data_IF_192073524486
#
_entry.id   IF_192073524486
#
_cell.length_a   1.000
_cell.length_b   1.000
_cell.length_c   1.000
_cell.angle_alpha   90.00
_cell.angle_beta   90.00
_cell.angle_gamma   90.00
#
_symmetry.space_group_name_H-M   'P 1'
#
loop_
_entity.id
_entity.type
_entity.pdbx_description
1 polymer ?
#
# COMPACT_ATOMS: atom_id res chain seq x y z
N UNK A 1 13.36 9.16 4.31
CA UNK A 1 13.31 10.08 3.32
C UNK A 1 13.60 9.66 2.12
N UNK A 2 14.54 8.75 2.11
CA UNK A 2 14.39 8.17 0.82
C UNK A 2 13.47 7.36 -0.18
N UNK A 3 12.42 6.50 0.62
CA UNK A 3 11.44 5.85 0.00
C UNK A 3 10.49 6.68 -0.02
N UNK A 4 10.00 7.57 0.86
CA UNK A 4 9.00 9.14 -0.34
C UNK A 4 9.64 9.78 -1.40
N UNK A 5 11.24 9.76 -1.22
CA UNK A 5 11.59 10.78 -2.41
C UNK A 5 11.71 9.76 -3.67
N UNK A 6 11.57 8.73 -3.27
CA UNK A 6 11.90 7.29 -4.42
C UNK A 6 10.46 7.05 -5.10
N UNK A 7 9.27 6.95 -4.05
CA UNK A 7 7.90 7.27 -4.38
C UNK A 7 8.29 8.64 -5.33
N UNK A 8 8.61 9.56 -4.76
CA UNK A 8 8.39 11.25 -5.62
C UNK A 8 8.85 10.83 -6.88
N UNK A 9 9.76 10.23 -6.65
CA UNK A 9 10.73 9.98 -8.12
C UNK A 9 10.26 9.33 -8.75
N UNK A 10 9.50 8.06 -8.63
CA UNK A 10 9.20 7.06 -9.27
C UNK A 10 7.54 7.27 -10.11
N UNK A 11 7.23 7.88 -9.45
CA UNK A 11 5.81 9.42 -10.04
C UNK A 11 6.12 10.21 -10.64
N UNK A 12 7.33 10.97 -11.44
CA UNK A 12 7.53 12.14 -12.25
C UNK A 12 6.96 12.98 -11.03
N UNK A 13 6.75 13.55 -10.04
CA UNK A 13 5.86 14.41 -9.49
C UNK A 13 7.22 15.53 -9.65
N UNK A 14 7.28 16.20 -10.41
CA UNK A 14 7.75 17.27 -10.12
C UNK A 14 6.60 18.07 -10.86
N UNK A 15 5.53 18.79 -10.49
CA UNK A 15 4.62 19.81 -11.44
C UNK A 15 5.17 21.06 -11.63
N UNK A 16 6.21 21.29 -11.23
CA UNK A 16 6.79 22.91 -11.42
C UNK A 16 7.45 22.64 -12.99
N UNK A 17 7.53 21.40 -14.09
CA UNK A 17 8.54 21.34 -15.57
C UNK A 17 7.50 20.92 -16.50
N UNK A 18 6.19 20.84 -16.52
CA UNK A 18 5.52 20.90 -17.60
C UNK A 18 5.31 21.98 -18.36
N UNK A 19 6.31 22.55 -19.16
CA UNK A 19 6.09 23.95 -20.05
C UNK A 19 5.26 22.99 -20.85
N UNK A 20 4.26 23.93 -21.77
CA UNK A 20 3.13 23.52 -23.00
C UNK A 20 4.06 23.20 -23.75
N UNK A 21 4.93 23.52 -24.11
CA UNK A 21 5.79 23.50 -25.65
C UNK A 21 6.40 22.29 -25.62
N UNK A 22 6.20 21.02 -24.87
CA UNK A 22 6.77 19.49 -25.28
C UNK A 22 5.38 18.66 -26.22
N UNK A 23 4.42 19.09 -26.21
CA UNK A 23 3.26 18.21 -26.93
C UNK A 23 2.92 17.77 -27.74
N UNK A 24 3.57 18.98 -29.05
CA UNK A 24 3.70 18.87 -30.12
C UNK A 24 4.73 18.36 -30.70
N UNK A 25 6.13 17.90 -30.11
CA UNK A 25 6.62 17.09 -30.57
C UNK A 25 6.60 15.46 -30.21
N UNK A 26 6.00 15.38 -29.17
CA UNK A 26 5.39 14.05 -28.57
C UNK A 26 4.21 13.46 -29.78
N UNK A 27 4.14 14.12 -30.60
CA UNK A 27 2.61 13.50 -31.37
C UNK A 27 3.14 11.92 -32.10
N UNK A 28 4.29 12.32 -33.39
CA UNK A 28 4.37 11.30 -34.05
C UNK A 28 5.39 9.94 -33.20
N UNK A 29 5.99 10.36 -32.07
CA UNK A 29 6.39 9.08 -31.88
C UNK A 29 6.02 7.87 -30.83
N UNK A 30 4.44 8.67 -30.30
CA UNK A 30 3.65 8.10 -29.43
C UNK A 30 2.32 7.75 -30.68
N UNK A 31 2.09 8.24 -31.53
CA UNK A 31 1.48 7.36 -32.49
C UNK A 31 1.96 6.46 -33.23
N UNK A 32 3.20 5.82 -33.52
CA UNK A 32 4.08 4.79 -33.94
C UNK A 32 4.08 3.82 -32.82
N UNK A 33 3.94 4.25 -31.34
CA UNK A 33 3.92 3.30 -30.26
C UNK A 33 1.93 2.74 -30.11
N UNK A 34 1.32 3.39 -30.32
CA UNK A 34 -0.16 3.50 -30.35
C UNK A 34 -0.92 2.46 -31.61
N UNK A 35 0.16 2.90 -32.81
CA UNK A 35 -0.18 1.85 -34.27
C UNK A 35 0.15 0.64 -33.84
N UNK A 36 1.46 0.11 -32.87
CA UNK A 36 1.76 -0.87 -32.53
C UNK A 36 1.10 -1.64 -31.71
N UNK A 37 0.52 -1.21 -30.84
CA UNK A 37 -0.15 -1.62 -30.01
C UNK A 37 -1.47 -1.72 -30.68
N UNK A 38 -2.31 -0.93 -31.03
CA UNK A 38 -3.40 -0.97 -32.21
C UNK A 38 -3.24 -2.84 -33.11
N UNK A 39 -1.76 -3.11 -33.32
CA UNK A 39 -1.80 -4.12 -34.70
C UNK A 39 -1.71 -5.26 -33.69
N UNK A 40 -1.24 -4.95 -31.74
CA UNK A 40 -1.31 -6.79 -31.64
C UNK A 40 -2.40 -6.13 -30.61
N UNK A 41 -3.32 -5.32 -30.04
CA UNK A 41 -4.15 -5.72 -29.35
C UNK A 41 -5.86 -5.44 -29.90
N UNK A 42 -5.46 -5.40 -31.14
CA UNK A 42 -6.94 -4.35 -31.46
C UNK A 42 -7.43 -2.94 -31.50
N UNK A 43 -8.57 -2.64 -32.28
CA UNK A 43 -9.07 -1.27 -31.68
C UNK A 43 -9.53 -0.72 -30.66
N UNK A 44 -10.78 -1.78 -30.38
CA UNK A 44 -11.11 -1.85 -28.65
C UNK A 44 -10.30 -1.40 -27.66
N UNK A 45 -9.14 -2.38 -27.61
CA UNK A 45 -8.22 -1.93 -26.48
C UNK A 45 -7.41 -0.65 -26.57
N UNK A 46 -7.11 -0.03 -28.15
CA UNK A 46 -6.28 0.73 -28.17
C UNK A 46 -7.24 2.17 -28.16
N UNK A 47 -8.47 2.23 -28.42
CA UNK A 47 -8.73 3.14 -27.82
C UNK A 47 -9.49 3.42 -26.48
N UNK A 48 -9.77 2.17 -25.79
CA UNK A 48 -9.48 2.12 -24.20
C UNK A 48 -8.58 2.76 -23.80
N UNK A 49 -7.23 2.59 -24.13
CA UNK A 49 -5.95 2.92 -23.92
C UNK A 49 -5.70 4.12 -23.89
N UNK A 50 -6.05 5.15 -25.11
CA UNK A 50 -6.32 6.37 -25.63
C UNK A 50 -6.98 7.03 -24.87
N UNK A 51 -8.60 6.39 -24.89
CA UNK A 51 -8.90 7.34 -23.86
C UNK A 51 -8.87 7.04 -22.29
N UNK A 52 -8.04 6.58 -21.82
CA UNK A 52 -7.36 6.40 -20.57
C UNK A 52 -6.37 7.58 -20.41
N UNK A 53 -5.78 7.24 -21.15
CA UNK A 53 -4.32 8.18 -21.20
C UNK A 53 -4.81 9.57 -20.95
N UNK A 54 -5.80 10.07 -22.26
CA UNK A 54 -6.33 11.58 -22.14
C UNK A 54 -7.18 11.93 -21.26
N UNK A 55 -7.72 10.39 -20.43
CA UNK A 55 -8.48 11.01 -19.22
C UNK A 55 -7.83 10.97 -17.81
N UNK A 56 -6.23 10.84 -18.15
CA UNK A 56 -5.79 10.75 -16.54
C UNK A 56 -3.92 11.13 -16.73
N UNK A 57 -3.86 11.80 -17.80
CA UNK A 57 -1.84 12.18 -18.71
C UNK A 57 -2.03 13.18 -17.50
N UNK A 58 -2.60 13.95 -17.09
CA UNK A 58 -2.66 15.13 -15.91
C UNK A 58 -2.20 14.42 -14.29
N UNK A 59 -2.56 13.54 -14.15
CA UNK A 59 -2.79 12.81 -12.92
C UNK A 59 -1.87 11.54 -12.49
N UNK A 60 -2.23 10.86 -14.01
CA UNK A 60 -1.38 9.47 -13.77
C UNK A 60 -0.28 9.78 -14.98
N UNK A 61 0.89 8.54 -15.61
CA UNK A 61 1.26 8.83 -16.13
C UNK A 61 1.36 7.68 -17.45
N UNK A 62 2.25 7.42 -18.20
CA UNK A 62 2.01 6.68 -19.23
C UNK A 62 2.06 5.25 -18.92
N UNK A 63 2.51 4.93 -17.67
CA UNK A 63 2.32 3.52 -17.21
C UNK A 63 1.19 3.30 -16.80
N UNK A 64 0.91 4.02 -15.85
CA UNK A 64 -0.58 4.06 -15.18
C UNK A 64 -1.23 3.54 -16.53
N UNK A 65 -1.97 4.36 -17.68
CA UNK A 65 -2.80 4.15 -19.11
C UNK A 65 -2.28 2.88 -19.28
N UNK A 66 -0.95 2.04 -19.94
CA UNK A 66 -0.75 0.77 -19.97
C UNK A 66 -1.23 -0.22 -19.37
N UNK A 67 -0.76 0.02 -17.55
CA UNK A 67 -1.52 -1.41 -16.79
C UNK A 67 -3.06 -1.18 -16.94
N UNK A 68 -3.44 -0.04 -16.70
CA UNK A 68 -4.82 0.31 -16.71
C UNK A 68 -6.01 -0.49 -18.27
N UNK A 69 -4.89 -0.84 -18.72
CA UNK A 69 -5.85 -1.03 -20.57
C UNK A 69 -5.30 -2.87 -20.48
N UNK A 70 -4.58 -3.21 -19.98
CA UNK A 70 -3.90 -4.63 -20.19
C UNK A 70 -5.45 -5.44 -19.57
N UNK A 71 -5.47 -6.61 -20.08
CA UNK A 71 -6.42 -7.76 -19.93
C UNK A 71 -5.51 -8.49 -19.33
N UNK A 72 -6.34 -9.70 -18.30
CA UNK A 72 -5.93 -10.27 -17.53
C UNK A 72 -4.67 -11.43 -18.29
N UNK A 73 -5.40 -12.05 -19.11
CA UNK A 73 -4.01 -12.62 -19.92
C UNK A 73 -2.66 -12.60 -20.05
N UNK A 74 -2.52 -11.07 -19.92
CA UNK A 74 -1.45 -10.14 -20.77
C UNK A 74 -0.68 -10.05 -19.22
N UNK A 75 -1.39 -10.26 -18.05
CA UNK A 75 -0.65 -9.99 -16.68
C UNK A 75 0.41 -10.40 -16.32
N UNK A 76 0.27 -11.82 -16.57
CA UNK A 76 1.87 -12.69 -15.91
C UNK A 76 3.17 -11.81 -16.76
N UNK A 77 3.06 -11.76 -17.88
CA UNK A 77 3.63 -11.46 -18.77
C UNK A 77 4.35 -9.67 -18.43
N UNK A 78 3.68 -9.00 -18.75
CA UNK A 78 3.94 -7.79 -18.18
C UNK A 78 4.32 -7.64 -16.71
N UNK A 79 4.10 -8.75 -15.40
CA UNK A 79 4.60 -8.52 -14.11
C UNK A 79 5.56 -8.96 -14.04
N UNK A 80 6.02 -10.14 -15.21
CA UNK A 80 7.78 -10.60 -15.44
C UNK A 80 8.63 -9.52 -15.52
N UNK A 81 8.01 -8.86 -16.72
CA UNK A 81 9.09 -7.21 -17.25
C UNK A 81 9.13 -6.67 -16.23
N UNK A 82 7.79 -6.10 -15.49
CA UNK A 82 8.46 -5.09 -14.25
C UNK A 82 8.83 -5.49 -13.38
N UNK A 83 8.65 -6.69 -12.88
CA UNK A 83 9.36 -7.37 -11.78
C UNK A 83 11.15 -6.91 -12.21
N UNK A 84 11.37 -7.12 -13.54
CA UNK A 84 13.06 -7.57 -13.86
C UNK A 84 13.27 -5.93 -13.67
N UNK A 85 12.72 -5.15 -13.95
CA UNK A 85 13.25 -3.66 -14.39
C UNK A 85 13.02 -2.84 -12.94
N UNK A 86 12.39 -3.67 -11.74
CA UNK A 86 11.98 -3.06 -10.40
C UNK A 86 13.06 -3.33 -9.11
N UNK A 87 12.81 -4.80 -9.39
CA UNK A 87 13.68 -5.20 -8.28
C UNK A 87 15.10 -5.51 -7.92
N UNK A 88 15.41 -4.58 -6.96
CA UNK A 88 16.79 -4.63 -6.56
C UNK A 88 17.62 -5.52 -7.22
N UNK A 89 17.19 -6.46 -7.05
CA UNK A 89 18.28 -7.85 -7.64
C UNK A 89 18.51 -7.85 -9.54
N UNK A 90 17.62 -6.68 -10.06
CA UNK A 90 17.34 -7.12 -11.47
C UNK A 90 17.05 -8.82 -11.89
N UNK A 91 17.01 -9.99 -11.07
CA UNK A 91 16.42 -11.40 -11.28
C UNK A 91 15.30 -11.43 -12.15
N UNK A 92 15.31 -12.46 -12.75
CA UNK A 92 13.85 -12.69 -13.61
C UNK A 92 12.80 -13.16 -12.57
N UNK A 93 11.50 -13.25 -12.42
CA UNK A 93 10.46 -13.10 -12.09
C UNK A 93 10.27 -14.82 -12.22
N UNK A 94 10.48 -15.64 -11.08
CA UNK A 94 9.98 -17.19 -11.52
C UNK A 94 8.37 -17.49 -10.81
N UNK A 95 7.28 -17.51 -12.03
CA UNK A 95 6.35 -18.13 -11.36
C UNK A 95 5.64 -19.55 -11.07
N UNK A 96 6.78 -20.85 -11.79
CA UNK A 96 6.52 -21.79 -11.40
C UNK A 96 7.12 -22.18 -10.77
N UNK A 97 8.43 -21.76 -9.66
CA UNK A 97 9.08 -22.36 -8.40
C UNK A 97 9.44 -20.69 -7.60
N UNK A 98 8.28 -20.13 -7.07
CA UNK A 98 8.71 -18.81 -6.15
C UNK A 98 9.26 -19.20 -5.20
N UNK A 99 10.47 -18.30 -5.02
CA UNK A 99 11.45 -19.29 -3.27
C UNK A 99 10.91 -17.84 -2.58
N UNK A 100 11.52 -16.49 -3.19
CA UNK A 100 11.48 -15.27 -2.06
C UNK A 100 10.10 -15.12 -1.92
N UNK A 101 9.78 -13.80 -0.73
CA UNK A 101 8.77 -13.21 -0.78
C UNK A 101 8.12 -12.13 -1.89
N UNK A 102 9.59 -12.08 -2.29
CA UNK A 102 9.19 -10.38 -3.70
C UNK A 102 8.20 -11.62 -4.86
N UNK A 103 8.60 -12.53 -5.36
CA UNK A 103 8.27 -13.68 -6.19
C UNK A 103 7.08 -14.14 -5.74
N UNK A 104 6.85 -14.58 -4.61
CA UNK A 104 5.53 -15.75 -3.76
C UNK A 104 4.61 -14.49 -3.91
N UNK A 105 5.28 -12.97 -3.61
CA UNK A 105 4.25 -11.43 -3.42
C UNK A 105 3.43 -11.46 -5.40
N UNK A 106 4.49 -11.91 -6.15
CA UNK A 106 3.82 -11.42 -7.39
C UNK A 106 2.64 -12.87 -7.62
N UNK A 107 3.08 -14.19 -7.35
CA UNK A 107 2.93 -14.92 -7.87
C UNK A 107 0.92 -15.34 -7.03
N UNK A 108 0.84 -14.87 -5.73
CA UNK A 108 -0.27 -14.12 -5.64
C UNK A 108 -1.03 -13.53 -5.38
N UNK A 109 -0.67 -11.87 -6.27
CA UNK A 109 -1.21 -11.00 -6.86
C UNK A 109 -2.20 -12.08 -8.12
N UNK A 110 -1.78 -12.92 -8.87
CA UNK A 110 -1.54 -13.42 -10.11
C UNK A 110 -2.67 -14.65 -9.78
N UNK A 111 -2.46 -15.46 -9.10
CA UNK A 111 -3.08 -16.77 -8.62
C UNK A 111 -3.65 -17.15 -7.00
N UNK A 112 -3.43 -15.82 -6.10
CA UNK A 112 -3.88 -16.20 -4.72
C UNK A 112 -5.06 -15.55 -4.43
N UNK A 113 -5.92 -15.27 -5.23
CA UNK A 113 -6.97 -14.62 -5.06
C UNK A 113 -7.29 -13.27 -4.04
N UNK A 114 -6.28 -12.66 -4.46
CA UNK A 114 -6.01 -11.03 -4.03
C UNK A 114 -6.65 -9.85 -4.72
N UNK A 115 -7.69 -10.59 -5.83
CA UNK A 115 -8.77 -9.56 -6.33
C UNK A 115 -9.76 -9.68 -5.53
N UNK A 116 -10.51 -10.98 -5.31
CA UNK A 116 -11.86 -10.83 -3.79
C UNK A 116 -11.35 -10.30 -2.61
N UNK A 117 -10.39 -10.46 -2.11
CA UNK A 117 -9.89 -9.35 -0.66
C UNK A 117 -10.12 -7.49 -0.77
N UNK A 118 -10.39 -7.15 -1.98
CA UNK A 118 -10.99 -5.85 -2.37
C UNK A 118 -11.44 -5.12 -0.71
N UNK A 119 -12.54 -5.79 -0.10
CA UNK A 119 -13.66 -5.34 0.52
C UNK A 119 -12.52 -4.91 2.47
N UNK A 120 -11.11 -6.15 2.11
CA UNK A 120 -10.53 -5.70 3.43
C UNK A 120 -9.34 -4.77 3.18
N UNK A 121 -9.34 -4.62 2.02
CA UNK A 121 -8.00 -3.29 1.77
C UNK A 121 -9.07 -1.94 1.64
N UNK A 122 -10.13 -2.07 1.48
CA UNK A 122 -11.09 -0.51 1.63
C UNK A 122 -10.90 -0.35 3.17
N UNK A 123 -10.17 1.05 3.58
CA UNK A 123 -10.36 1.26 4.40
C UNK A 123 -12.00 1.90 5.10
N UNK A 124 -13.11 1.78 4.71
CA UNK A 124 -14.48 1.81 4.81
C UNK A 124 -14.91 0.54 5.01
N UNK A 125 -14.68 -0.20 4.05
CA UNK A 125 -15.53 -1.44 4.18
C UNK A 125 -14.56 -2.46 5.20
N UNK A 126 -13.76 -2.45 5.37
CA UNK A 126 -12.79 -3.27 6.40
C UNK A 126 -13.58 -3.24 7.95
N UNK A 127 -14.04 -1.86 7.93
CA UNK A 127 -14.70 -1.90 9.24
C UNK A 127 -15.63 -2.56 9.56
N UNK A 128 -16.77 -3.01 9.04
CA UNK A 128 -17.81 -3.89 9.62
C UNK A 128 -17.15 -5.13 10.03
N UNK A 129 -16.18 -6.27 8.77
CA UNK A 129 -15.50 -7.02 8.86
C UNK A 129 -14.69 -7.10 10.27
N UNK A 130 -13.81 -5.95 10.50
CA UNK A 130 -13.30 -5.53 11.84
C UNK A 130 -13.64 -5.91 13.27
N UNK A 131 -15.30 -5.07 13.08
CA UNK A 131 -16.19 -5.50 14.36
C UNK A 131 -16.80 -6.49 14.48
N UNK A 132 -17.01 -7.19 13.42
CA UNK A 132 -17.43 -8.92 13.21
C UNK A 132 -16.45 -9.76 13.63
N UNK A 133 -15.04 -9.47 13.58
CA UNK A 133 -14.12 -10.43 14.17
C UNK A 133 -13.50 -10.32 15.31
N UNK A 134 -13.02 -9.21 15.57
CA UNK A 134 -12.27 -8.52 17.17
C UNK A 134 -13.02 -7.89 17.86
N UNK A 135 -14.15 -7.07 17.50
CA UNK A 135 -14.96 -5.46 18.15
C UNK A 135 -14.87 -4.76 17.94
N UNK A 136 -15.86 -3.32 18.29
CA UNK A 136 -15.76 -2.28 17.77
C UNK A 136 -15.05 -1.13 18.55
N UNK A 137 -14.07 -1.74 19.54
CA UNK A 137 -13.42 -1.36 20.56
C UNK A 137 -12.17 -1.01 19.59
N UNK A 138 -11.74 -1.94 18.85
CA UNK A 138 -10.22 -1.86 17.91
C UNK A 138 -10.16 -1.22 16.79
N UNK A 139 -12.06 -0.31 16.43
CA UNK A 139 -11.31 0.36 15.78
C UNK A 139 -11.16 2.25 15.77
N UNK A 140 -10.42 3.09 15.24
CA UNK A 140 -10.20 4.21 15.23
C UNK A 140 -11.63 4.38 14.87
N UNK A 141 -12.41 5.59 15.47
CA UNK A 141 -13.64 5.97 15.85
C UNK A 141 -13.77 6.64 14.39
N UNK A 142 -14.67 6.45 13.58
CA UNK A 142 -15.28 7.11 12.25
C UNK A 142 -16.05 8.91 12.30
N UNK A 143 -15.45 9.63 11.87
CA UNK A 143 -16.01 10.80 11.70
C UNK A 143 -16.64 10.90 10.71
N UNK A 144 -16.49 10.78 9.58
CA UNK A 144 -17.63 10.62 8.49
C UNK A 144 -17.11 10.08 7.12
N UNK A 145 -17.96 9.74 6.71
CA UNK A 145 -17.94 9.32 4.95
C UNK A 145 -18.56 10.17 3.83
N UNK A 146 -17.52 10.45 3.12
CA UNK A 146 -17.93 11.32 1.58
C UNK A 146 -17.81 10.61 0.35
N UNK A 147 -18.69 10.96 -0.77
CA UNK A 147 -18.42 10.87 -2.24
C UNK A 147 -17.31 11.73 -2.98
N UNK A 148 -17.67 13.26 -2.29
CA UNK A 148 -17.00 14.61 -2.73
C UNK A 148 -16.59 15.17 -1.82
N UNK A 149 -15.38 15.85 -1.98
CA UNK A 149 -14.60 17.19 -0.85
C UNK A 149 -15.89 17.83 -0.63
N UNK A 150 -16.45 18.64 -1.51
CA UNK A 150 -17.30 19.53 -1.05
C UNK A 150 -18.62 19.30 -0.40
N UNK A 151 -18.59 17.88 -0.49
CA UNK A 151 -20.07 17.21 0.88
C UNK A 151 -19.31 17.20 2.55
N UNK A 152 -18.07 17.71 2.61
CA UNK A 152 -17.33 17.67 4.35
C UNK A 152 -18.06 18.59 4.64
N UNK A 153 -18.71 18.74 5.68
CA UNK A 153 -19.16 19.55 7.04
C UNK A 153 -17.99 19.97 7.95
N UNK A 154 -16.53 20.32 7.86
CA UNK A 154 -15.62 20.76 8.46
C UNK A 154 -15.54 21.58 9.35
N UNK A 155 -16.88 22.68 9.87
CA UNK A 155 -17.24 23.01 11.15
C UNK A 155 -17.59 22.29 11.93
N UNK A 156 -18.07 20.80 11.78
CA UNK A 156 -18.59 19.44 12.30
C UNK A 156 -17.38 18.48 12.80
N UNK A 157 -16.24 18.87 11.92
CA UNK A 157 -15.31 17.83 12.69
C UNK A 157 -14.30 18.50 13.59
N UNK A 158 -13.41 17.72 14.31
CA UNK A 158 -12.88 18.26 15.67
C UNK A 158 -11.60 18.49 15.23
N UNK A 159 -10.80 19.67 16.22
CA UNK A 159 -9.88 20.37 15.68
C UNK A 159 -8.69 19.44 15.25
N UNK A 160 -8.27 18.41 15.19
CA UNK A 160 -7.70 17.40 15.25
C UNK A 160 -8.14 16.18 14.53
N UNK A 161 -7.90 15.69 12.95
CA UNK A 161 -8.62 14.59 12.42
C UNK A 161 -7.71 14.40 11.62
N UNK A 162 -7.85 13.19 10.71
CA UNK A 162 -7.08 12.34 9.73
C UNK A 162 -8.21 12.15 8.55
N UNK A 163 -8.00 12.76 7.15
CA UNK A 163 -8.72 12.31 6.19
C UNK A 163 -7.71 11.55 5.34
N UNK A 164 -8.66 10.62 4.73
CA UNK A 164 -8.20 9.44 4.02
C UNK A 164 -8.85 9.28 2.40
N UNK A 165 -8.30 8.38 1.66
CA UNK A 165 -9.08 8.05 0.52
C UNK A 165 -9.38 6.74 1.08
N UNK A 166 -9.96 5.85 0.55
CA UNK A 166 -10.26 4.52 1.15
C UNK A 166 -9.72 3.34 0.65
N UNK A 167 -9.63 4.09 -1.28
CA UNK A 167 -8.71 2.36 -2.12
C UNK A 167 -7.49 2.87 -2.17
N UNK A 168 -6.50 3.21 -1.51
CA UNK A 168 -5.35 3.24 -1.76
C UNK A 168 -4.34 3.45 -0.26
N UNK A 169 -2.77 2.99 -0.83
CA UNK A 169 -1.82 3.39 0.72
C UNK A 169 -1.25 4.93 0.54
N UNK A 170 -1.12 5.23 1.93
CA UNK A 170 -0.13 6.84 1.44
C UNK A 170 -0.99 7.78 1.18
N UNK A 171 -2.48 7.46 0.80
CA UNK A 171 -3.31 8.92 0.47
C UNK A 171 -4.03 9.27 1.68
N UNK A 172 -3.20 9.81 2.74
CA UNK A 172 -3.98 10.65 3.96
C UNK A 172 -3.30 12.18 4.25
N UNK A 173 -4.06 12.83 4.90
CA UNK A 173 -3.71 13.99 4.97
C UNK A 173 -4.29 14.00 6.80
N UNK A 174 -2.76 14.02 7.44
CA UNK A 174 -2.74 14.49 9.22
C UNK A 174 -3.66 15.95 9.28
N UNK A 175 -4.56 16.25 9.78
CA UNK A 175 -4.99 17.59 9.86
C UNK A 175 -4.55 17.80 11.95
N UNK A 176 -3.55 18.55 12.15
CA UNK A 176 -3.48 18.18 13.55
C UNK A 176 -3.87 19.85 14.50
N UNK A 177 -4.51 20.67 13.44
CA UNK A 177 -4.66 22.21 14.17
C UNK A 177 -5.43 22.76 12.57
N UNK A 178 -6.88 22.47 12.73
CA UNK A 178 -7.74 22.59 11.90
C UNK A 178 -7.91 24.26 11.22
N UNK A 179 -7.28 25.28 12.33
CA UNK A 179 -7.07 26.65 12.00
C UNK A 179 -6.15 27.03 11.33
N UNK A 180 -5.22 26.06 10.69
CA UNK A 180 -3.79 26.15 9.85
C UNK A 180 -4.29 25.11 8.27
N UNK A 181 -5.28 24.33 8.92
CA UNK A 181 -5.99 23.58 7.53
C UNK A 181 -5.89 23.93 6.20
N UNK A 182 -5.40 23.74 5.39
CA UNK A 182 -5.36 24.57 3.79
C UNK A 182 -6.44 23.08 3.21
N UNK A 183 -7.74 23.68 3.42
CA UNK A 183 -8.20 23.17 2.29
C UNK A 183 -8.66 23.43 0.86
N UNK A 184 -7.86 23.93 -0.07
CA UNK A 184 -8.08 24.54 -1.39
C UNK A 184 -7.11 23.32 -1.61
N UNK A 185 -5.52 22.90 -1.10
CA UNK A 185 -4.48 22.29 -1.29
C UNK A 185 -5.05 20.62 -0.76
N UNK A 186 -5.66 20.40 0.51
CA UNK A 186 -6.28 19.05 0.63
C UNK A 186 -7.71 18.97 -0.62
N UNK A 187 -8.31 19.80 -0.86
CA UNK A 187 -9.24 18.99 -2.26
C UNK A 187 -8.43 18.97 -3.63
N UNK A 188 -7.52 19.58 -3.53
CA UNK A 188 -6.72 19.62 -4.52
C UNK A 188 -5.80 17.65 -4.79
N UNK A 189 -5.40 17.64 -4.33
CA UNK A 189 -4.99 16.31 -3.56
C UNK A 189 -6.02 15.19 -3.91
N UNK A 190 -7.00 15.18 -2.69
CA UNK A 190 -8.24 14.79 -2.43
C UNK A 190 -8.71 13.80 -3.76
N UNK A 191 -9.01 14.97 -4.85
CA UNK A 191 -9.76 15.07 -5.93
C UNK A 191 -9.52 14.16 -7.08
N UNK A 192 -7.61 14.23 -6.79
CA UNK A 192 -6.84 13.57 -7.81
C UNK A 192 -7.12 12.17 -7.72
N UNK A 193 -6.39 12.09 -6.24
CA UNK A 193 -6.60 10.48 -5.37
C UNK A 193 -8.00 9.57 -5.94
N UNK A 194 -9.11 10.33 -5.80
CA UNK A 194 -10.40 9.90 -6.04
C UNK A 194 -10.67 9.24 -8.02
N UNK A 195 -9.95 9.98 -8.42
CA UNK A 195 -9.80 9.70 -9.99
C UNK A 195 -9.16 8.72 -11.06
N UNK A 196 -7.87 7.98 -9.37
CA UNK A 196 -7.53 7.30 -9.70
C UNK A 196 -7.78 5.64 -9.53
N UNK A 197 -7.45 4.61 -9.88
CA UNK A 197 -7.26 3.38 -9.10
C UNK A 197 -6.43 2.97 -8.70
N UNK A 198 -5.92 2.54 -7.64
CA UNK A 198 -4.26 2.07 -7.50
C UNK A 198 -3.84 1.04 -7.61
N UNK A 199 -4.60 -0.19 -8.13
CA UNK A 199 -3.76 -1.25 -8.76
C UNK A 199 -3.01 -1.01 -9.74
N UNK A 200 -3.27 -0.17 -10.89
CA UNK A 200 -2.17 0.56 -11.64
C UNK A 200 -1.16 1.60 -11.39
N UNK A 201 -1.06 2.30 -10.17
CA UNK A 201 -0.56 3.37 -9.61
C UNK A 201 0.94 3.02 -9.77
N UNK A 202 1.54 2.11 -9.20
CA UNK A 202 2.80 1.90 -8.93
C UNK A 202 3.66 0.70 -9.99
N UNK A 203 2.74 0.47 -11.11
CA UNK A 203 2.72 -0.96 -12.16
C UNK A 203 3.24 -2.08 -11.56
N UNK A 204 2.94 -2.83 -10.38
CA UNK A 204 2.99 -4.01 -9.93
C UNK A 204 2.05 -4.35 -9.29
N UNK A 205 0.53 -4.02 -10.26
CA UNK A 205 -0.76 -4.93 -10.78
C UNK A 205 -1.33 -5.22 -8.54
N UNK A 206 -1.26 -4.27 -8.17
CA UNK A 206 -2.00 -4.39 -6.85
C UNK A 206 -3.20 -4.98 -6.73
N UNK A 207 -3.90 -6.06 -7.04
CA UNK A 207 -5.07 -5.95 -7.95
C UNK A 207 -6.13 -6.02 -6.64
N UNK A 208 -5.61 -6.38 -5.12
CA UNK A 208 -6.99 -6.02 -4.31
C UNK A 208 -7.89 -5.01 -4.75
N UNK A 209 -7.24 -3.87 -5.25
CA UNK A 209 -7.63 -2.31 -5.48
C UNK A 209 -8.44 -2.04 -6.15
N UNK A 210 -8.67 -3.25 -7.04
CA UNK A 210 -9.36 -3.19 -8.65
C UNK A 210 -10.95 -2.51 -8.95
N UNK A 211 -11.33 -3.30 -7.40
CA UNK A 211 -12.67 -2.91 -7.35
C UNK A 211 -13.47 -2.68 -6.34
N UNK A 212 -12.46 -1.46 -5.34
CA UNK A 212 -12.61 -0.39 -4.31
C UNK A 212 -13.07 0.75 -5.29
N UNK A 213 -14.72 0.96 -4.55
CA UNK A 213 -15.36 2.10 -5.12
C UNK A 213 -14.40 3.63 -4.36
N UNK A 214 -14.32 4.08 -4.40
CA UNK A 214 -13.76 5.88 -4.00
C UNK A 214 -14.16 6.33 -3.34
N UNK A 215 -13.49 6.47 -1.71
CA UNK A 215 -14.59 7.42 -0.89
C UNK A 215 -13.82 8.32 0.01
N UNK A 216 -14.29 9.27 0.13
CA UNK A 216 -13.70 9.78 1.64
C UNK A 216 -13.95 9.62 2.91
N UNK A 217 -12.94 9.34 4.08
CA UNK A 217 -13.42 9.12 5.02
C UNK A 217 -12.45 9.98 6.21
N UNK A 218 -13.25 10.22 6.84
CA UNK A 218 -12.30 11.41 8.16
C UNK A 218 -12.68 9.95 9.81
N UNK A 219 -11.48 10.22 9.94
CA UNK A 219 -11.31 9.47 11.33
C UNK A 219 -11.04 10.29 12.47
N UNK A 220 -10.95 10.03 13.79
CA UNK A 220 -10.33 10.99 14.75
C UNK A 220 -8.89 10.56 14.95
N UNK A 221 -8.15 11.52 14.79
CA UNK A 221 -7.10 11.82 15.05
C UNK A 221 -6.23 11.08 16.41
N UNK A 222 -5.25 9.85 16.33
CA UNK A 222 -5.11 9.11 17.26
C UNK A 222 -3.63 9.85 17.83
N UNK A 223 -3.30 9.82 19.07
CA UNK A 223 -1.89 10.37 19.50
C UNK A 223 -1.47 9.88 20.87
N UNK A 224 -0.28 9.40 21.19
CA UNK A 224 -0.14 9.11 22.61
C UNK A 224 0.17 10.65 23.36
N UNK A 225 -0.18 10.89 24.52
CA UNK A 225 0.44 11.52 25.67
C UNK A 225 1.56 11.34 25.94
N UNK A 226 2.03 12.57 25.08
CA UNK A 226 4.14 13.10 25.48
C UNK A 226 5.12 11.91 24.97
N UNK A 227 4.86 10.72 24.03
CA UNK A 227 5.34 9.78 23.15
C UNK A 227 4.78 9.57 22.01
N UNK A 228 5.49 8.79 21.11
CA UNK A 228 5.71 8.06 19.66
C UNK A 228 4.02 7.43 19.86
N UNK A 229 3.98 7.69 18.79
CA UNK A 229 2.69 6.46 18.08
C UNK A 229 3.31 4.75 17.16
N UNK A 230 3.74 4.19 18.27
CA UNK A 230 4.16 3.26 17.63
C UNK A 230 3.19 2.34 16.61
N UNK A 231 3.69 1.79 15.34
CA UNK A 231 3.14 1.37 14.53
C UNK A 231 3.60 -0.36 14.12
N UNK A 232 3.06 -1.28 14.48
CA UNK A 232 3.38 -2.74 14.74
C UNK A 232 2.40 -3.48 13.66
N UNK A 233 3.39 -3.69 12.36
CA UNK A 233 3.09 -4.39 11.27
C UNK A 233 3.08 -5.66 11.48
N UNK A 234 2.57 -6.65 11.76
CA UNK A 234 2.53 -8.30 12.18
C UNK A 234 2.07 -9.02 10.68
N UNK A 235 3.38 -9.67 10.06
CA UNK A 235 3.06 -10.69 8.99
C UNK A 235 3.01 -11.74 9.36
N UNK A 236 2.10 -12.41 9.11
CA UNK A 236 1.02 -13.45 8.78
C UNK A 236 0.91 -14.13 7.60
N UNK A 237 1.16 -15.37 8.05
CA UNK A 237 1.48 -16.45 6.72
C UNK A 237 1.01 -17.71 7.00
N UNK A 238 0.25 -18.13 6.28
CA UNK A 238 -0.87 -19.43 6.57
C UNK A 238 -1.63 -19.33 8.07
N UNK A 239 -2.00 -17.94 8.39
CA UNK A 239 -2.95 -17.65 9.34
C UNK A 239 -2.16 -17.59 10.30
N UNK A 240 -1.08 -17.65 10.62
CA UNK A 240 -0.17 -17.41 11.64
C UNK A 240 0.49 -16.27 11.52
N UNK A 241 1.07 -15.40 13.11
CA UNK A 241 1.63 -14.54 12.74
C UNK A 241 2.95 -14.94 13.23
N UNK A 242 4.25 -14.07 12.01
CA UNK A 242 5.17 -14.94 12.13
C UNK A 242 6.43 -14.06 12.54
N UNK A 243 6.29 -12.42 12.06
CA UNK A 243 6.92 -11.67 12.20
C UNK A 243 6.68 -10.02 11.98
N UNK A 244 7.07 -9.37 13.40
CA UNK A 244 6.15 -7.94 13.38
C UNK A 244 7.62 -7.33 12.94
N UNK A 245 7.25 -5.86 12.05
CA UNK A 245 7.85 -4.97 11.91
C UNK A 245 7.46 -4.07 12.61
N UNK A 246 8.22 -3.52 14.05
CA UNK A 246 7.87 -2.15 14.66
C UNK A 246 8.58 -1.19 14.24
N UNK A 247 7.68 0.03 14.10
CA UNK A 247 7.91 1.31 13.56
C UNK A 247 8.65 2.24 14.56
N UNK A 248 9.33 3.32 14.96
CA UNK A 248 9.50 4.07 15.82
C UNK A 248 9.52 5.46 15.01
N UNK A 249 9.64 6.63 15.50
CA UNK A 249 9.35 8.08 15.13
C UNK A 249 9.22 8.30 13.40
N UNK A 250 8.03 8.08 13.54
CA UNK A 250 7.25 7.75 12.15
C UNK A 250 6.30 9.14 12.50
N UNK A 251 6.01 9.56 12.63
CA UNK A 251 5.15 11.13 12.80
C UNK A 251 5.98 12.05 13.73
N UNK A 252 7.29 12.06 13.83
CA UNK A 252 8.09 12.98 14.77
C UNK A 252 9.28 13.25 13.51
N UNK A 253 9.53 14.75 13.98
CA UNK A 253 10.72 15.08 13.52
C UNK A 253 12.25 14.79 13.23
N UNK A 254 12.34 13.66 13.67
CA UNK A 254 13.29 12.58 13.70
C UNK A 254 12.96 11.34 12.72
N UNK A 255 14.34 10.96 12.53
CA UNK A 255 14.46 9.83 11.17
C UNK A 255 13.39 8.67 11.97
N UNK A 256 12.71 8.43 10.91
CA UNK A 256 11.78 6.35 10.77
C UNK A 256 12.70 5.39 11.14
N UNK A 257 12.35 4.77 12.43
CA UNK A 257 13.14 3.87 12.44
C UNK A 257 12.17 2.13 12.70
N UNK A 258 13.19 1.41 11.85
CA UNK A 258 12.33 -0.07 11.54
C UNK A 258 13.17 -1.19 12.39
N UNK A 259 12.63 -2.14 12.51
CA UNK A 259 13.10 -3.50 13.30
C UNK A 259 12.04 -4.50 13.33
N UNK A 260 12.75 -5.32 12.48
CA UNK A 260 12.05 -6.67 12.53
C UNK A 260 12.23 -7.40 13.45
N UNK A 261 11.42 -7.69 14.27
CA UNK A 261 11.20 -8.70 15.33
C UNK A 261 10.27 -10.13 15.00
N UNK A 262 11.00 -11.18 15.84
CA UNK A 262 9.98 -12.58 15.94
C UNK A 262 8.70 -12.30 16.86
N UNK A 263 7.93 -13.38 17.28
CA UNK A 263 7.30 -13.01 17.99
C UNK A 263 6.83 -12.99 19.50
N UNK A 264 8.42 -13.83 19.86
CA UNK A 264 8.79 -13.46 21.94
C UNK A 264 9.85 -12.10 21.73
N UNK A 265 9.65 -11.50 20.53
CA UNK A 265 10.34 -10.06 20.62
C UNK A 265 12.18 -9.70 20.47
N UNK A 266 12.56 -10.78 19.53
CA UNK A 266 13.84 -11.21 19.29
C UNK A 266 14.02 -9.67 17.94
N UNK A 267 14.72 -9.14 18.15
CA UNK A 267 15.38 -8.92 17.01
C UNK A 267 16.09 -9.46 15.88
N UNK A 268 15.17 -9.73 14.55
CA UNK A 268 15.41 -10.31 13.70
C UNK A 268 16.93 -9.44 12.78
N UNK A 269 17.69 -10.09 12.27
CA UNK A 269 19.42 -9.27 11.43
C UNK A 269 19.07 -8.93 10.30
N UNK A 270 17.83 -8.87 10.27
CA UNK A 270 17.24 -7.87 8.82
C UNK A 270 16.76 -6.48 8.79
N UNK A 271 16.86 -5.97 7.69
CA UNK A 271 15.57 -5.00 7.53
C UNK A 271 15.90 -4.66 6.05
N UNK A 272 14.20 -3.68 5.86
CA UNK A 272 13.79 -3.29 4.33
C UNK A 272 14.49 -1.75 4.05
N UNK A 273 14.83 -1.50 3.17
CA UNK A 273 14.82 0.27 2.58
C UNK A 273 15.84 0.76 3.33
N UNK A 274 15.94 0.39 4.51
CA UNK A 274 16.97 1.27 5.49
C UNK A 274 18.29 0.60 5.90
N UNK A 275 19.23 0.64 6.81
CA UNK A 275 20.69 -0.07 7.28
C UNK A 275 19.65 -0.86 8.59
N UNK A 276 20.45 -1.65 8.55
CA UNK A 276 19.83 -2.40 9.93
C UNK A 276 20.86 -1.86 10.73
N UNK A 277 20.01 -1.69 12.09
CA UNK A 277 20.61 -1.18 13.11
C UNK A 277 19.95 -2.73 14.42
N UNK A 278 21.22 -3.09 15.24
CA UNK A 278 21.53 -3.93 15.93
C UNK A 278 21.35 -3.54 17.01
N UNK A 279 21.18 -4.25 18.52
CA UNK A 279 20.89 -3.90 19.82
C UNK A 279 20.37 -3.18 20.08
N UNK A 280 19.54 -2.53 19.66
CA UNK A 280 18.30 -1.60 19.79
C UNK A 280 17.68 -2.05 21.36
N UNK A 281 17.04 -1.08 22.38
CA UNK A 281 16.78 -1.08 23.12
C UNK A 281 15.47 -0.83 22.95
N UNK A 282 14.54 -1.95 23.05
CA UNK A 282 12.97 -2.21 21.99
C UNK A 282 11.95 -2.57 23.41
N UNK A 283 11.38 -2.32 24.58
CA UNK A 283 10.84 -2.43 24.89
C UNK A 283 9.62 -3.00 24.53
N UNK A 284 9.37 -4.27 25.34
CA UNK A 284 8.52 -5.17 24.65
C UNK A 284 7.00 -4.49 25.18
N UNK A 285 6.52 -4.24 24.56
CA UNK A 285 4.86 -4.00 24.70
C UNK A 285 4.00 -5.14 25.68
N UNK A 286 3.74 -4.49 26.74
CA UNK A 286 3.00 -5.33 27.52
C UNK A 286 1.52 -5.65 26.97
N UNK A 287 0.95 -5.48 26.03
CA UNK A 287 -0.28 -5.94 25.16
C UNK A 287 0.61 -6.95 23.94
N UNK A 288 1.48 -7.31 23.54
CA UNK A 288 2.12 -7.87 22.82
C UNK A 288 1.22 -9.20 22.51
N UNK A 289 1.00 -10.05 23.18
CA UNK A 289 -0.16 -11.26 23.32
C UNK A 289 -1.10 -11.08 22.77
N UNK A 290 -1.98 -10.53 22.92
CA UNK A 290 -3.18 -9.72 22.57
C UNK A 290 -3.17 -8.92 20.77
N UNK A 291 -1.88 -8.13 20.73
CA UNK A 291 -1.85 -7.87 19.39
C UNK A 291 -1.66 -9.09 18.29
N UNK A 292 -0.95 -10.50 18.84
CA UNK A 292 -0.63 -11.61 17.74
C UNK A 292 -1.98 -12.31 17.77
N UNK A 293 -2.72 -12.32 19.16
CA UNK A 293 -3.99 -13.00 18.96
C UNK A 293 -5.14 -12.19 18.26
N UNK A 294 -5.01 -11.02 17.81
CA UNK A 294 -5.67 -9.99 17.16
C UNK A 294 -5.59 -10.42 15.60
N UNK A 295 -4.12 -10.60 15.35
CA UNK A 295 -3.18 -10.69 14.40
C UNK A 295 -3.64 -12.33 13.38
N UNK A 296 -3.60 -13.49 14.56
CA UNK A 296 -4.47 -14.58 14.36
C UNK A 296 -5.74 -14.43 13.68
N UNK A 297 -6.53 -13.62 14.61
CA UNK A 297 -8.15 -13.51 13.95
C UNK A 297 -8.18 -13.19 12.49
N UNK A 298 -7.29 -12.33 12.41
CA UNK A 298 -7.66 -11.34 11.10
C UNK A 298 -6.99 -12.15 10.23
N UNK A 299 -5.83 -12.94 10.23
CA UNK A 299 -5.45 -13.58 9.05
C UNK A 299 -5.89 -15.09 8.39
N UNK A 300 -7.10 -14.96 8.91
CA UNK A 300 -7.28 -17.00 9.04
C UNK A 300 -7.85 -16.94 8.03
N UNK A 301 -7.70 -18.28 7.06
CA UNK A 301 -8.00 -18.52 5.86
C UNK A 301 -6.95 -17.79 4.63
N UNK A 302 -6.21 -16.72 4.69
CA UNK A 302 -4.88 -15.82 3.91
C UNK A 302 -3.54 -16.39 4.07
N UNK A 303 -3.47 -16.72 2.81
CA UNK A 303 -1.61 -17.70 2.47
C UNK A 303 -0.43 -16.30 2.90
N UNK A 304 -0.71 -15.46 2.85
CA UNK A 304 -0.13 -14.31 3.34
C UNK A 304 -1.20 -12.67 3.54
N UNK A 305 -1.33 -12.14 4.42
CA UNK A 305 -1.12 -11.07 4.65
C UNK A 305 -0.52 -10.24 5.82
N UNK A 306 -0.49 -8.91 6.26
CA UNK A 306 -0.01 -8.04 6.96
C UNK A 306 -0.97 -7.64 7.74
N UNK A 307 -0.98 -7.52 9.34
CA UNK A 307 -2.04 -6.95 10.08
C UNK A 307 -1.41 -5.92 11.13
N UNK A 308 -1.99 -4.31 10.43
CA UNK A 308 -1.26 -3.60 11.33
C UNK A 308 -2.05 -2.57 12.44
N UNK A 309 -1.15 -2.58 13.58
CA UNK A 309 -1.93 -2.31 14.82
C UNK A 309 -1.05 -1.34 15.36
N UNK A 310 -1.99 -0.16 15.86
CA UNK A 310 -1.56 1.02 16.96
C UNK A 310 -1.52 0.31 18.42
N UNK A 311 -0.51 0.78 19.31
CA UNK A 311 -0.85 0.25 20.46
C UNK A 311 -0.83 1.60 21.18
N UNK A 312 -1.58 2.23 21.77
CA UNK A 312 -1.54 3.32 22.89
C UNK A 312 -1.16 3.22 24.23
N UNK A 313 -1.05 4.01 24.82
CA UNK A 313 -0.09 4.40 25.99
C UNK A 313 -1.32 4.03 27.22
N UNK A 314 -2.60 4.54 26.56
CA UNK A 314 -3.64 3.63 27.73
C UNK A 314 -3.80 1.87 27.63
N UNK A 315 -2.80 1.55 27.03
CA UNK A 315 -3.06 -0.17 26.38
C UNK A 315 -4.18 -0.54 25.37
N UNK A 316 -4.43 0.30 25.18
CA UNK A 316 -5.82 0.14 23.84
C UNK A 316 -4.95 -0.11 22.87
N UNK A 317 -5.49 -1.39 21.52
CA UNK A 317 -4.68 -1.16 20.67
C UNK A 317 -5.94 -0.61 19.15
N UNK A 318 -5.53 0.03 17.92
CA UNK A 318 -6.40 -0.14 17.02
C UNK A 318 -5.77 -0.41 16.14
N UNK A 319 -6.59 -1.42 15.30
CA UNK A 319 -6.60 -1.43 13.95
C UNK A 319 -5.97 -0.67 12.76
N UNK A 320 -5.04 -0.80 12.82
CA UNK A 320 -4.83 0.45 11.38
C UNK A 320 -5.39 -0.08 10.00
N UNK A 321 -4.45 -1.01 9.23
CA UNK A 321 -4.90 -2.01 7.93
C UNK A 321 -4.33 -3.17 7.69
N UNK A 322 -5.32 -3.72 7.04
CA UNK A 322 -4.60 -4.61 6.46
C UNK A 322 -3.97 -4.67 5.18
N UNK A 323 -2.76 -5.05 4.59
CA UNK A 323 -2.18 -5.25 3.53
C UNK A 323 -1.04 -6.53 3.26
N UNK A 324 -1.85 -7.12 1.66
CA UNK A 324 -2.40 -8.39 1.20
C UNK A 324 -0.42 -8.32 0.35
N UNK A 325 -0.19 -6.69 -0.08
CA UNK A 325 0.81 -6.57 -1.40
C UNK A 325 1.78 -5.67 -0.45
N UNK A 326 2.68 -5.73 0.61
CA UNK A 326 3.49 -5.33 0.85
C UNK A 326 4.77 -4.58 0.43
N UNK A 327 4.65 -2.59 -0.20
CA UNK A 327 5.87 -2.59 -0.74
C UNK A 327 5.28 -3.06 -2.19
N UNK A 328 4.54 -3.59 -2.38
CA UNK A 328 4.25 -4.25 -3.72
C UNK A 328 5.05 -5.42 -4.36
N UNK A 329 5.56 -6.33 -3.21
CA UNK A 329 6.63 -7.10 -3.38
C UNK A 329 7.37 -6.52 -3.68
N UNK A 330 8.35 -5.61 -3.76
CA UNK A 330 9.55 -5.12 -4.60
C UNK A 330 10.57 -4.22 -3.19
N UNK A 331 10.27 -4.58 -1.73
CA UNK A 331 11.37 -4.49 -0.90
C UNK A 331 12.64 -4.49 -0.77
N UNK A 332 13.25 -3.75 -0.86
CA UNK A 332 15.02 -3.84 -0.48
C UNK A 332 15.50 -4.29 0.38
N UNK A 333 15.50 -6.03 0.62
CA UNK A 333 16.25 -6.48 1.93
C UNK A 333 17.41 -6.20 1.92
N UNK A 334 17.67 -5.87 3.65
CA UNK A 334 19.23 -6.30 3.95
C UNK A 334 19.60 -7.25 4.89
N UNK A 335 20.40 -7.89 4.86
CA UNK A 335 20.69 -8.80 3.75
C UNK A 335 19.88 -9.15 2.40
N UNK A 336 20.04 -9.51 1.26
CA UNK A 336 19.50 -10.01 0.63
C UNK A 336 18.74 -11.67 1.16
N UNK A 337 19.62 -12.55 1.82
CA UNK A 337 18.72 -13.53 1.84
C UNK A 337 17.70 -13.40 3.09
N UNK A 338 17.50 -12.31 3.34
CA UNK A 338 15.74 -12.22 4.11
C UNK A 338 14.97 -12.59 3.02
N UNK A 339 14.92 -11.69 1.75
CA UNK A 339 13.86 -12.21 1.12
C UNK A 339 13.51 -13.35 0.82
N UNK A 340 14.26 -14.40 0.91
CA UNK A 340 14.09 -15.78 0.81
C UNK A 340 13.95 -16.12 2.14
N UNK A 341 14.02 -16.03 3.29
CA UNK A 341 13.78 -16.13 4.61
C UNK A 341 12.33 -16.07 4.75
N UNK A 342 11.77 -14.98 4.40
CA UNK A 342 10.40 -14.09 4.58
C UNK A 342 9.74 -15.07 4.16
N UNK A 343 10.39 -15.91 2.46
CA UNK A 343 9.54 -16.07 1.42
C UNK A 343 9.54 -17.78 2.12
N UNK A 344 10.53 -17.93 2.71
CA UNK A 344 9.81 -19.97 3.50
C UNK A 344 9.61 -19.62 4.36
N UNK A 345 8.67 -18.46 4.95
CA UNK A 345 7.64 -18.43 5.68
C UNK A 345 5.81 -18.77 5.32
N UNK A 346 6.31 -18.33 3.69
CA UNK A 346 4.83 -18.81 3.13
C UNK A 346 4.73 -20.44 2.14
N UNK A 347 3.67 -21.14 2.98
CA UNK A 347 3.29 -22.18 1.85
C UNK A 347 2.25 -21.58 1.04
N UNK A 348 2.71 -21.94 -0.25
CA UNK A 348 1.48 -21.65 -1.59
C UNK A 348 1.16 -23.02 -1.84
N UNK A 349 -0.36 -23.05 -1.79
CA UNK A 349 -0.88 -24.35 -2.25
C UNK A 349 -0.58 -24.91 -3.36
N UNK A 350 -0.34 -26.09 -3.90
CA UNK A 350 -0.24 -26.42 -4.96
C UNK A 350 0.82 -26.04 -5.86
N UNK A 351 1.80 -25.48 -4.71
CA UNK A 351 2.88 -24.71 -5.52
C UNK A 351 4.36 -25.72 -4.54
N UNK A 352 3.97 -25.39 -3.03
CA UNK A 352 5.29 -26.04 -2.43
C UNK A 352 4.58 -27.48 -1.41
N UNK A 353 3.52 -27.76 -2.26
CA UNK A 353 3.04 -29.40 -1.94
C UNK A 353 3.74 -30.63 -2.33
#
# INVERSE_FOLDING_TARGET
CDALARFKRMQGYDASSYKIGRAVTWLPRHAKKALAYLAHNGPAISAKYLYTYAKYHKVANKEYAYWACLQKKDYPEALKKWFLETNYTHTPLDLEHPKSFSEKTQWLKLYGGFEDVYPLVDKYAVREWVKEKIGEEYLIPLLGVWDRFDDIDFDKLPDKFMLKVNHGAGWNIAVQDKSKFDKADAKRKIESWLKLNYCYLMGGLDVQYIHIKPRIIAEKFIENDGGDLYDYKIFCFNGEPKIILHIEERYTDKEERMFFLDTDWNQLPFNINVPLELDADLPRPANLEKMLDIARTLSQGYTAVRVDLYSLNDGSIKFGEMTFTTESGISRWHPESANEYMGSLIHLPGVDD
#
